data_IF_614017699339
#
_entry.id   IF_614017699339
#
_cell.length_a   1.000
_cell.length_b   1.000
_cell.length_c   1.000
_cell.angle_alpha   90.00
_cell.angle_beta   90.00
_cell.angle_gamma   90.00
#
_symmetry.space_group_name_H-M   'P 1'
#
loop_
_entity.id
_entity.type
_entity.pdbx_description
1 polymer ?
#
# COMPACT_ATOMS: atom_id res chain seq x y z
N UNK A 1 17.88 -15.77 3.81
CA UNK A 1 17.28 -15.54 2.83
C UNK A 1 17.17 -16.55 1.36
N UNK A 2 15.80 -16.51 1.21
CA UNK A 2 14.98 -17.66 0.51
C UNK A 2 14.67 -16.95 -1.03
N UNK A 3 15.62 -16.91 -1.93
CA UNK A 3 15.61 -16.16 -3.40
C UNK A 3 14.55 -17.25 -4.37
N UNK A 4 13.65 -16.01 -5.04
CA UNK A 4 12.67 -17.59 -6.25
C UNK A 4 12.38 -16.28 -7.17
N UNK A 5 13.00 -16.53 -8.32
CA UNK A 5 12.70 -15.58 -9.65
C UNK A 5 12.19 -15.90 -10.37
N UNK A 6 11.18 -15.44 -11.44
CA UNK A 6 10.22 -15.85 -12.52
C UNK A 6 10.78 -16.72 -13.43
N UNK A 7 10.41 -17.66 -13.96
CA UNK A 7 11.13 -18.68 -14.89
C UNK A 7 12.01 -18.43 -15.79
N UNK A 8 11.94 -16.57 -16.29
CA UNK A 8 12.22 -16.27 -17.48
C UNK A 8 13.63 -15.87 -17.10
N UNK A 9 13.67 -15.59 -15.78
CA UNK A 9 14.93 -14.66 -14.60
C UNK A 9 15.70 -15.72 -14.26
N UNK A 10 15.64 -16.62 -14.59
CA UNK A 10 16.47 -17.84 -13.36
C UNK A 10 18.28 -17.75 -13.76
N UNK A 11 18.46 -17.46 -15.08
CA UNK A 11 19.71 -17.19 -15.35
C UNK A 11 20.56 -15.46 -14.87
N UNK A 12 19.75 -15.06 -14.75
CA UNK A 12 19.98 -13.62 -14.38
C UNK A 12 20.09 -14.32 -12.50
N UNK A 13 19.30 -14.30 -11.98
CA UNK A 13 18.95 -14.92 -10.78
C UNK A 13 20.51 -15.95 -10.09
N UNK A 14 20.85 -16.64 -10.46
CA UNK A 14 21.74 -17.75 -10.79
C UNK A 14 23.05 -16.83 -10.62
N UNK A 15 23.00 -16.15 -11.85
CA UNK A 15 24.28 -14.80 -11.66
C UNK A 15 24.55 -14.15 -10.75
N UNK A 16 23.48 -13.03 -9.69
CA UNK A 16 23.02 -12.48 -9.18
C UNK A 16 23.43 -13.30 -8.04
N UNK A 17 23.10 -14.16 -7.53
CA UNK A 17 23.55 -15.17 -6.51
C UNK A 17 24.72 -15.63 -6.19
N UNK A 18 25.09 -16.25 -7.07
CA UNK A 18 26.81 -16.41 -7.24
C UNK A 18 27.71 -14.92 -6.88
N UNK A 19 27.17 -13.87 -6.87
CA UNK A 19 28.17 -12.79 -6.98
C UNK A 19 27.62 -12.60 -5.96
N UNK A 20 26.65 -12.58 -5.27
CA UNK A 20 26.37 -12.22 -3.63
C UNK A 20 26.99 -13.36 -2.91
N UNK A 21 27.17 -14.83 -3.24
CA UNK A 21 28.20 -15.76 -2.56
C UNK A 21 29.29 -15.35 -2.51
N UNK A 22 30.07 -14.71 -3.44
CA UNK A 22 31.34 -14.63 -3.90
C UNK A 22 31.88 -13.06 -2.46
N UNK A 23 30.70 -12.21 -2.58
CA UNK A 23 30.76 -11.40 -1.88
C UNK A 23 30.54 -11.92 -0.16
N UNK A 24 29.71 -12.52 0.07
CA UNK A 24 29.93 -13.14 1.41
C UNK A 24 31.35 -13.94 1.73
N UNK A 25 31.43 -15.13 1.09
CA UNK A 25 32.88 -15.53 0.98
C UNK A 25 33.83 -14.50 1.62
N UNK A 26 34.05 -13.53 0.68
CA UNK A 26 35.34 -12.62 1.09
C UNK A 26 35.02 -12.06 2.30
N UNK A 27 33.72 -11.78 2.72
CA UNK A 27 33.62 -10.88 3.78
C UNK A 27 33.12 -12.06 4.96
N UNK A 28 34.39 -13.20 4.73
CA UNK A 28 33.91 -14.64 6.10
C UNK A 28 32.54 -14.88 6.49
N UNK A 29 31.48 -14.96 5.19
CA UNK A 29 30.26 -14.93 6.31
C UNK A 29 29.78 -16.28 5.07
N UNK A 30 28.98 -17.41 5.68
CA UNK A 30 28.79 -17.95 5.02
C UNK A 30 27.69 -17.88 3.86
N UNK A 31 28.08 -18.11 2.37
CA UNK A 31 26.93 -18.09 1.59
C UNK A 31 25.49 -18.49 1.71
N UNK A 32 25.46 -20.09 2.45
CA UNK A 32 24.05 -20.62 2.35
C UNK A 32 23.61 -19.44 3.33
N UNK A 33 23.56 -18.55 3.94
CA UNK A 33 22.38 -17.57 4.38
C UNK A 33 21.75 -16.82 3.07
N UNK A 34 22.05 -17.19 1.74
CA UNK A 34 21.21 -16.52 0.47
C UNK A 34 20.88 -17.78 0.21
N UNK A 35 20.00 -18.09 -0.33
CA UNK A 35 19.63 -19.72 -1.16
C UNK A 35 18.60 -19.04 -2.48
N UNK A 36 18.63 -20.02 -3.63
CA UNK A 36 17.62 -19.41 -4.63
C UNK A 36 17.14 -20.80 -4.86
N UNK A 37 15.37 -20.69 -4.77
CA UNK A 37 15.17 -21.52 -5.48
C UNK A 37 14.70 -22.11 -6.87
N UNK A 38 14.78 -22.70 -8.06
CA UNK A 38 14.69 -22.26 -9.52
C UNK A 38 13.20 -23.27 -9.74
N UNK A 39 12.76 -23.83 -9.20
CA UNK A 39 11.50 -24.72 -9.76
C UNK A 39 10.40 -23.91 -8.59
N UNK A 40 9.05 -24.76 -9.50
CA UNK A 40 7.61 -24.41 -9.23
C UNK A 40 7.45 -25.62 -7.96
N UNK A 41 7.93 -26.51 -7.94
CA UNK A 41 7.57 -27.67 -6.97
C UNK A 41 8.54 -26.90 -5.09
N UNK A 42 9.49 -26.62 -5.37
CA UNK A 42 10.23 -26.48 -4.68
C UNK A 42 9.28 -25.00 -4.03
N UNK A 43 8.56 -23.90 -4.68
CA UNK A 43 8.11 -23.10 -4.53
C UNK A 43 6.62 -23.39 -3.44
N UNK A 44 6.45 -24.31 -3.84
CA UNK A 44 5.30 -24.90 -3.13
C UNK A 44 5.15 -25.77 -1.81
N UNK A 45 6.64 -26.26 -1.49
CA UNK A 45 7.03 -27.43 -0.59
C UNK A 45 7.64 -26.06 0.31
N UNK A 46 8.17 -24.74 0.04
CA UNK A 46 8.25 -23.42 0.56
C UNK A 46 7.14 -22.86 1.70
N UNK A 47 5.89 -22.89 0.69
CA UNK A 47 4.63 -22.58 1.55
C UNK A 47 4.47 -23.08 2.43
N UNK A 48 4.65 -24.25 2.80
CA UNK A 48 4.16 -25.19 4.05
C UNK A 48 5.15 -25.27 5.41
N UNK A 49 6.28 -24.50 4.89
CA UNK A 49 7.45 -24.73 5.83
C UNK A 49 7.88 -23.38 6.90
N UNK A 50 6.26 -23.05 7.71
CA UNK A 50 5.97 -22.23 8.54
C UNK A 50 6.72 -22.53 9.97
N UNK A 51 7.61 -23.67 10.20
CA UNK A 51 8.58 -24.02 11.26
C UNK A 51 10.05 -23.42 10.92
N UNK A 52 10.35 -22.71 9.73
CA UNK A 52 11.38 -22.30 9.28
C UNK A 52 11.59 -20.94 8.67
N UNK A 53 10.49 -20.92 8.12
CA UNK A 53 10.27 -19.44 7.44
C UNK A 53 8.86 -18.53 7.76
N UNK A 54 10.01 -16.96 8.40
CA UNK A 54 9.02 -16.34 9.30
C UNK A 54 8.41 -15.28 8.29
N UNK A 55 9.16 -15.01 7.30
CA UNK A 55 8.27 -14.02 6.22
C UNK A 55 7.81 -14.51 4.94
N UNK A 56 7.36 -14.06 4.07
CA UNK A 56 6.63 -14.50 2.27
C UNK A 56 6.91 -13.31 1.86
N UNK A 57 7.60 -12.76 0.63
CA UNK A 57 7.31 -11.52 0.47
C UNK A 57 7.17 -11.73 -1.78
N UNK A 58 5.87 -12.25 -1.73
CA UNK A 58 5.28 -12.51 -3.42
C UNK A 58 5.54 -11.19 -4.38
N UNK A 59 6.04 -11.54 -5.03
CA UNK A 59 6.16 -10.53 -6.63
C UNK A 59 5.85 -11.13 -7.59
N UNK A 60 4.93 -10.43 -8.40
CA UNK A 60 3.94 -11.13 -9.55
C UNK A 60 2.95 -10.70 -9.90
N UNK A 61 1.90 -11.42 -10.37
CA UNK A 61 0.50 -11.32 -11.03
C UNK A 61 -0.17 -11.15 -9.60
N UNK A 62 -1.43 -10.35 -9.59
CA UNK A 62 -2.62 -9.98 -8.61
C UNK A 62 -2.86 -11.30 -7.87
N UNK A 63 -3.61 -12.35 -8.96
CA UNK A 63 -3.74 -13.72 -9.04
C UNK A 63 -2.38 -14.60 -8.11
N UNK A 64 -1.14 -13.97 -8.86
CA UNK A 64 -0.06 -15.46 -7.94
C UNK A 64 0.21 -14.75 -6.62
N UNK A 65 -0.16 -13.51 -6.12
CA UNK A 65 0.21 -12.79 -4.82
C UNK A 65 -1.14 -13.46 -3.72
N UNK A 66 -2.51 -13.44 -4.27
CA UNK A 66 -3.58 -14.04 -3.27
C UNK A 66 -3.43 -15.79 -3.72
N UNK A 67 -2.75 -16.52 -4.82
CA UNK A 67 -2.77 -17.43 -4.50
C UNK A 67 -1.27 -18.02 -3.41
N UNK A 68 -0.45 -17.05 -3.03
CA UNK A 68 0.43 -17.34 -2.04
C UNK A 68 -0.56 -17.16 -0.62
N UNK A 69 -1.45 -15.82 -0.25
CA UNK A 69 -1.87 -15.61 1.14
C UNK A 69 -2.90 -16.92 1.44
N UNK A 70 -3.34 -17.30 0.05
CA UNK A 70 -4.51 -18.61 0.48
C UNK A 70 -3.60 -20.03 0.50
N UNK A 71 -2.36 -20.31 0.23
CA UNK A 71 -1.85 -21.12 0.08
C UNK A 71 -0.74 -22.02 1.26
N UNK A 72 -0.68 -20.79 2.76
CA UNK A 72 0.83 -20.66 3.25
C UNK A 72 0.09 -19.93 4.52
N UNK A 73 0.82 -20.37 5.82
CA UNK A 73 0.34 -20.14 7.18
C UNK A 73 1.61 -19.01 7.50
N UNK A 74 2.28 -18.98 6.67
CA UNK A 74 3.72 -18.17 7.29
C UNK A 74 3.35 -17.02 6.44
N UNK A 75 3.28 -15.92 7.48
CA UNK A 75 3.32 -13.95 7.03
C UNK A 75 3.77 -13.48 5.78
N UNK A 76 2.81 -13.59 5.14
CA UNK A 76 2.72 -12.43 3.64
C UNK A 76 2.58 -11.55 3.64
N UNK A 77 4.29 -10.54 3.39
CA UNK A 77 3.85 -9.33 3.37
C UNK A 77 3.77 -8.90 1.48
N UNK A 78 2.64 -8.58 1.32
CA UNK A 78 2.91 -7.83 0.03
C UNK A 78 0.51 -7.10 0.01
N UNK A 79 0.20 -7.12 -1.02
CA UNK A 79 -0.63 -6.35 -1.83
C UNK A 79 -1.12 -7.78 -3.06
N UNK A 80 -1.90 -7.60 -3.65
CA UNK A 80 -2.38 -8.30 -4.63
C UNK A 80 -3.36 -7.19 -5.58
N UNK A 81 -3.98 -5.88 -5.29
CA UNK A 81 -4.42 -4.84 -5.43
C UNK A 81 -4.11 -3.61 -5.23
N UNK A 82 -3.89 -2.86 -6.55
CA UNK A 82 -3.47 -1.49 -5.99
C UNK A 82 -4.84 -0.37 -6.52
N UNK A 83 -6.35 -0.97 -5.90
CA UNK A 83 -6.84 0.21 -5.97
C UNK A 83 -7.13 1.41 -4.80
N UNK A 84 -6.77 2.71 -5.45
CA UNK A 84 -6.29 4.12 -4.95
C UNK A 84 -7.14 4.75 -5.56
N UNK A 85 -7.45 5.57 -4.67
CA UNK A 85 -8.70 6.86 -4.73
C UNK A 85 -8.13 8.25 -4.25
N UNK A 86 -8.80 9.06 -4.86
CA UNK A 86 -8.59 10.79 -5.11
C UNK A 86 -9.95 11.63 -4.50
N UNK A 87 -10.30 11.97 -3.31
CA UNK A 87 -11.47 12.74 -3.19
C UNK A 87 -11.21 14.13 -2.81
N UNK A 88 -11.82 14.33 -4.10
CA UNK A 88 -11.79 16.08 -4.11
C UNK A 88 -13.53 16.56 -3.36
N UNK A 89 -12.75 17.37 -2.29
CA UNK A 89 -13.96 17.79 -1.05
C UNK A 89 -14.68 19.00 -1.39
N UNK A 90 -16.00 19.41 -0.92
CA UNK A 90 -16.62 21.14 -1.59
C UNK A 90 -15.66 22.18 -1.09
N UNK A 91 -14.70 21.72 -0.28
CA UNK A 91 -13.95 23.17 0.34
C UNK A 91 -12.22 22.53 -0.25
N UNK A 92 -12.38 22.48 -1.24
CA UNK A 92 -11.25 22.13 -2.59
C UNK A 92 -10.98 23.46 -3.09
N UNK A 93 -9.42 23.45 -2.97
CA UNK A 93 -8.70 24.43 -3.78
C UNK A 93 -8.70 23.76 -5.31
N UNK A 94 -9.57 24.33 -6.38
CA UNK A 94 -9.60 23.55 -7.63
C UNK A 94 -8.55 23.45 -8.20
N UNK A 95 -7.50 24.48 -8.53
CA UNK A 95 -6.30 25.15 -9.52
C UNK A 95 -5.32 23.57 -8.42
N UNK A 96 -5.15 23.40 -7.05
CA UNK A 96 -4.70 22.40 -6.29
C UNK A 96 -5.10 21.10 -6.44
N UNK A 97 -6.08 20.45 -6.45
CA UNK A 97 -7.11 19.44 -6.98
C UNK A 97 -6.88 19.17 -7.95
N UNK A 98 -6.81 19.76 -9.20
CA UNK A 98 -6.28 18.99 -10.91
C UNK A 98 -4.80 19.29 -10.99
N UNK A 99 -4.08 19.69 -10.05
CA UNK A 99 -3.01 19.33 -10.28
C UNK A 99 -2.41 17.80 -9.44
N UNK A 100 -3.04 17.76 -8.27
CA UNK A 100 -2.96 16.56 -7.84
C UNK A 100 -3.24 15.51 -8.46
N UNK A 101 -4.78 15.52 -8.77
CA UNK A 101 -5.65 14.80 -9.77
C UNK A 101 -4.52 14.18 -10.54
N UNK A 102 -4.15 14.70 -11.79
CA UNK A 102 -3.26 14.75 -13.01
C UNK A 102 -1.71 14.05 -12.46
N UNK A 103 -1.37 14.60 -11.20
CA UNK A 103 0.11 13.91 -10.63
C UNK A 103 -0.01 12.93 -9.95
N UNK A 104 -1.23 12.42 -9.75
CA UNK A 104 -1.77 10.95 -9.06
C UNK A 104 -2.15 9.97 -10.01
N UNK A 105 -2.40 10.23 -11.00
CA UNK A 105 -2.86 9.41 -12.17
C UNK A 105 -1.76 9.16 -13.37
N UNK A 106 -1.46 9.95 -13.47
CA UNK A 106 -0.16 9.99 -14.82
C UNK A 106 0.83 9.90 -14.21
N UNK A 107 1.84 10.54 -13.63
CA UNK A 107 2.88 10.44 -12.93
C UNK A 107 4.05 9.03 -12.86
N UNK A 108 2.95 7.82 -13.15
CA UNK A 108 3.51 6.35 -13.39
C UNK A 108 1.98 6.05 -13.13
N UNK A 109 1.13 5.48 -14.41
CA UNK A 109 -0.04 4.95 -14.12
C UNK A 109 0.02 3.32 -13.55
N UNK A 110 1.14 2.95 -14.28
CA UNK A 110 1.17 0.88 -13.38
C UNK A 110 1.70 0.97 -12.55
N UNK A 111 1.78 2.00 -11.51
CA UNK A 111 2.49 1.87 -10.71
C UNK A 111 0.98 1.93 -8.88
N UNK A 112 1.10 1.09 -8.29
CA UNK A 112 -0.07 0.54 -7.85
C UNK A 112 -0.71 1.84 -6.53
N UNK A 113 -0.29 2.49 -6.20
CA UNK A 113 -0.39 3.82 -5.91
C UNK A 113 -0.99 5.04 -6.81
N UNK A 114 -0.86 4.41 -7.60
CA UNK A 114 -1.47 6.01 -8.51
C UNK A 114 -3.33 5.45 -8.96
N UNK A 115 -3.73 6.51 -8.76
CA UNK A 115 -5.57 6.51 -8.32
C UNK A 115 -6.11 6.06 -10.18
N UNK A 116 -7.27 4.92 -9.52
CA UNK A 116 -7.85 4.28 -10.10
C UNK A 116 -9.28 4.67 -9.98
N UNK A 117 -9.81 5.51 -8.94
CA UNK A 117 -11.10 6.18 -9.24
C UNK A 117 -10.88 7.58 -8.01
N UNK A 118 -11.48 8.54 -9.07
CA UNK A 118 -11.80 9.85 -8.85
C UNK A 118 -12.98 10.00 -8.38
N UNK A 119 -13.23 10.71 -6.63
CA UNK A 119 -14.60 10.52 -6.00
C UNK A 119 -14.58 12.43 -5.83
N UNK A 120 -15.43 13.31 -6.32
CA UNK A 120 -15.86 14.32 -6.26
C UNK A 120 -16.92 14.89 -5.68
N UNK A 121 -16.79 15.82 -4.52
CA UNK A 121 -18.23 16.27 -4.15
C UNK A 121 -18.93 17.22 -5.04
N UNK A 122 -20.38 16.64 -4.77
CA UNK A 122 -21.60 17.26 -5.54
C UNK A 122 -21.63 18.73 -5.55
N UNK A 123 -20.86 19.41 -4.63
CA UNK A 123 -21.31 20.93 -4.77
C UNK A 123 -20.15 21.66 -5.44
N UNK A 124 -19.28 21.09 -5.70
CA UNK A 124 -18.04 21.69 -6.92
C UNK A 124 -18.01 20.58 -8.36
N UNK A 125 -18.58 19.79 -8.16
CA UNK A 125 -18.48 18.53 -9.02
C UNK A 125 -18.77 19.45 -10.67
N UNK A 126 -19.28 19.97 -10.75
CA UNK A 126 -19.13 20.86 -12.01
C UNK A 126 -18.07 22.09 -12.19
N UNK A 127 -18.14 22.51 -11.35
CA UNK A 127 -16.85 23.22 -11.81
C UNK A 127 -15.41 23.10 -11.88
N UNK A 128 -15.31 21.90 -10.68
CA UNK A 128 -13.93 20.94 -10.95
C UNK A 128 -13.74 20.22 -12.15
N UNK A 129 -14.79 19.52 -12.38
CA UNK A 129 -14.41 18.50 -13.60
C UNK A 129 -14.68 19.09 -15.25
N UNK A 130 -15.09 20.59 -15.22
CA UNK A 130 -15.06 21.52 -16.62
C UNK A 130 -13.85 21.42 -16.95
N UNK A 131 -12.81 22.02 -15.50
CA UNK A 131 -11.62 22.01 -15.76
C UNK A 131 -10.81 21.12 -15.62
N UNK A 132 -11.24 20.12 -14.50
CA UNK A 132 -9.93 19.18 -14.99
C UNK A 132 -9.97 18.08 -16.22
N UNK A 133 -11.53 17.90 -17.09
CA UNK A 133 -11.33 17.06 -17.88
C UNK A 133 -10.42 17.17 -19.54
N UNK A 134 -9.85 18.48 -19.74
CA UNK A 134 -9.23 18.93 -20.74
C UNK A 134 -7.53 18.23 -20.23
N UNK A 135 -7.15 19.01 -19.02
CA UNK A 135 -5.82 18.67 -18.49
C UNK A 135 -5.67 17.03 -18.56
N UNK A 136 -6.62 16.31 -18.25
CA UNK A 136 -6.25 14.51 -17.97
C UNK A 136 -6.39 14.25 -19.46
N UNK A 137 -7.02 14.73 -20.22
CA UNK A 137 -7.02 14.02 -21.79
C UNK A 137 -6.03 14.45 -22.57
N UNK A 138 -5.53 15.32 -22.51
CA UNK A 138 -3.96 15.99 -22.98
C UNK A 138 -3.32 14.89 -22.55
N UNK A 139 -3.13 14.29 -21.57
CA UNK A 139 -2.16 13.62 -20.94
C UNK A 139 -2.86 11.77 -21.50
N UNK A 140 -4.03 11.91 -22.10
CA UNK A 140 -4.33 10.49 -23.04
C UNK A 140 -5.04 10.13 -21.86
N UNK A 141 -5.55 9.99 -20.92
CA UNK A 141 -6.34 9.92 -19.65
C UNK A 141 -7.94 9.74 -20.49
N UNK A 142 -8.33 8.08 -20.34
CA UNK A 142 -9.38 7.70 -20.55
C UNK A 142 -10.27 7.97 -19.22
N UNK A 143 -11.17 8.93 -19.68
CA UNK A 143 -12.49 9.46 -18.60
C UNK A 143 -13.48 8.19 -18.43
N UNK A 144 -14.11 7.72 -17.18
CA UNK A 144 -15.39 6.75 -17.27
C UNK A 144 -15.90 7.29 -16.18
N UNK A 145 -17.61 7.71 -15.96
CA UNK A 145 -18.39 8.66 -15.42
C UNK A 145 -19.43 7.94 -14.84
N UNK A 146 -19.88 8.13 -13.73
CA UNK A 146 -20.65 7.20 -13.08
C UNK A 146 -21.93 8.24 -13.73
N UNK A 147 -23.51 8.02 -13.66
CA UNK A 147 -24.44 8.69 -14.45
C UNK A 147 -24.67 10.43 -14.31
N UNK A 148 -24.42 10.81 -12.80
CA UNK A 148 -24.06 12.58 -12.88
C UNK A 148 -23.04 12.93 -13.45
N UNK A 149 -21.55 11.75 -13.37
CA UNK A 149 -20.62 12.68 -14.18
C UNK A 149 -21.02 13.05 -15.33
N UNK A 150 -21.97 12.25 -16.15
CA UNK A 150 -21.90 11.86 -17.61
C UNK A 150 -22.97 13.13 -18.22
N UNK A 151 -23.85 13.86 -17.02
CA UNK A 151 -24.21 14.57 -16.84
C UNK A 151 -23.57 16.43 -17.27
N UNK A 152 -22.76 16.02 -16.80
CA UNK A 152 -21.89 17.37 -16.54
C UNK A 152 -20.60 16.77 -18.02
N UNK A 153 -20.08 15.82 -18.46
CA UNK A 153 -18.92 15.71 -19.50
C UNK A 153 -19.34 14.62 -20.00
N UNK A 154 -19.02 14.41 -21.66
CA UNK A 154 -19.01 13.74 -22.48
C UNK A 154 -18.21 12.72 -22.72
N UNK A 155 -17.98 11.96 -21.93
CA UNK A 155 -16.75 10.81 -21.50
C UNK A 155 -17.81 9.29 -21.66
N UNK A 156 -16.82 8.03 -21.03
CA UNK A 156 -17.40 6.92 -21.01
C UNK A 156 -18.28 6.64 -19.97
N UNK A 157 -19.14 5.97 -19.87
CA UNK A 157 -20.14 5.60 -18.62
C UNK A 157 -19.27 4.39 -17.94
N UNK A 158 -18.90 4.51 -16.37
CA UNK A 158 -18.41 3.44 -15.83
C UNK A 158 -19.49 2.44 -15.41
N UNK A 159 -18.94 1.39 -15.21
CA UNK A 159 -19.69 0.42 -14.67
C UNK A 159 -19.33 0.13 -13.37
N UNK A 160 -20.44 -0.84 -13.05
CA UNK A 160 -20.30 -1.43 -11.19
C UNK A 160 -18.96 -2.20 -11.14
N UNK A 161 -17.88 -2.71 -12.30
CA UNK A 161 -17.08 -3.32 -12.10
C UNK A 161 -15.75 -2.09 -12.15
N UNK A 162 -15.76 -1.22 -13.00
CA UNK A 162 -14.96 -0.23 -12.60
C UNK A 162 -14.64 0.77 -11.21
N UNK A 163 -15.25 0.36 -10.33
CA UNK A 163 -15.33 0.82 -9.25
C UNK A 163 -14.02 -0.33 -7.97
N UNK A 164 -13.73 -1.21 -8.58
CA UNK A 164 -12.75 -2.57 -8.30
C UNK A 164 -11.88 -2.59 -8.96
N UNK A 165 -11.76 -2.10 -10.22
CA UNK A 165 -10.68 -2.38 -11.10
C UNK A 165 -9.46 -1.82 -11.04
N UNK A 166 -8.27 -2.34 -10.75
CA UNK A 166 -7.03 -1.91 -11.21
C UNK A 166 -6.88 -1.58 -12.69
N UNK A 167 -6.74 -0.15 -13.22
CA UNK A 167 -6.42 -0.26 -14.54
C UNK A 167 -4.67 -0.73 -14.97
N UNK A 168 -4.11 -0.11 -14.28
CA UNK A 168 -3.04 -0.05 -14.80
C UNK A 168 -2.30 1.15 -15.72
N UNK A 169 -3.48 1.87 -16.03
CA UNK A 169 -3.32 2.27 -17.41
C UNK A 169 -3.54 3.44 -16.95
N UNK A 170 -3.73 4.71 -18.12
CA UNK A 170 -4.20 5.99 -18.67
C UNK A 170 -5.23 6.00 -18.47
N UNK A 171 -6.33 5.28 -17.76
CA UNK A 171 -7.84 5.25 -17.05
C UNK A 171 -8.28 5.86 -15.50
N UNK A 172 -9.08 6.43 -16.04
CA UNK A 172 -9.68 6.74 -14.34
C UNK A 172 -11.10 6.73 -14.69
N UNK A 173 -11.67 6.28 -13.16
CA UNK A 173 -13.10 6.38 -13.16
C UNK A 173 -13.49 7.34 -12.30
N UNK A 174 -14.60 8.16 -12.66
CA UNK A 174 -15.25 9.77 -11.85
C UNK A 174 -16.63 9.45 -11.84
N UNK A 175 -16.49 9.33 -10.21
CA UNK A 175 -18.04 9.82 -9.03
C UNK A 175 -18.15 10.72 -8.54
N UNK A 176 -19.44 10.72 -8.54
CA UNK A 176 -19.88 12.15 -8.04
C UNK A 176 -20.81 11.40 -6.97
N UNK A 177 -19.99 12.33 -5.13
CA UNK A 177 -20.69 11.94 -4.00
C UNK A 177 -21.46 12.72 -3.53
N UNK A 178 -22.35 12.71 -2.31
CA UNK A 178 -23.24 13.92 -1.83
C UNK A 178 -22.50 14.40 -0.91
N UNK A 179 -21.41 13.68 -0.04
CA UNK A 179 -21.14 13.89 1.29
C UNK A 179 -19.24 13.19 1.88
N UNK A 180 -18.59 13.39 2.53
CA UNK A 180 -17.30 13.28 2.46
C UNK A 180 -17.90 11.52 3.41
N UNK A 181 -18.77 11.40 3.96
CA UNK A 181 -19.20 10.17 4.37
C UNK A 181 -19.36 9.02 3.45
N UNK A 182 -20.55 9.86 2.57
CA UNK A 182 -20.24 8.67 0.81
C UNK A 182 -19.27 8.01 0.55
N UNK A 183 -18.08 9.08 0.53
CA UNK A 183 -16.72 9.39 -0.38
C UNK A 183 -16.01 7.99 0.81
N UNK A 184 -15.58 8.14 1.96
CA UNK A 184 -15.22 7.21 2.72
C UNK A 184 -16.29 6.09 2.81
N UNK A 185 -17.48 5.61 2.43
CA UNK A 185 -18.07 4.38 2.17
C UNK A 185 -17.75 4.07 0.97
N UNK A 186 -17.44 4.79 -0.21
CA UNK A 186 -17.11 4.28 -1.30
C UNK A 186 -15.38 3.53 -1.24
N UNK A 187 -14.65 4.29 -0.61
CA UNK A 187 -13.20 3.70 -0.40
C UNK A 187 -13.00 2.69 0.48
N UNK A 188 -13.77 2.69 1.34
CA UNK A 188 -13.71 1.38 2.21
C UNK A 188 -14.77 0.31 1.89
N UNK A 189 -15.19 0.16 0.59
CA UNK A 189 -16.28 -0.96 0.16
C UNK A 189 -15.02 -0.77 -0.77
N UNK A 190 -14.66 -0.25 -2.06
CA UNK A 190 -13.74 -0.62 -3.08
C UNK A 190 -12.54 -0.56 -3.37
N UNK A 191 -11.86 -0.06 -2.04
CA UNK A 191 -10.56 0.58 -2.11
C UNK A 191 -9.67 -0.91 -1.27
N UNK A 192 -8.37 -0.96 -1.97
CA UNK A 192 -7.30 -2.36 -1.44
C UNK A 192 -6.78 -1.72 -0.46
N UNK A 193 -6.75 -0.85 -0.08
CA UNK A 193 -6.60 -0.43 1.22
C UNK A 193 -4.75 -0.15 1.59
N UNK A 194 -4.59 0.91 -0.07
CA UNK A 194 -3.66 0.66 -0.06
C UNK A 194 -3.36 2.30 -0.24
N UNK A 195 -3.61 2.74 -0.86
CA UNK A 195 -3.36 4.24 -0.35
C UNK A 195 -4.30 5.51 -0.92
N UNK A 196 -5.38 6.18 -0.22
CA UNK A 196 -6.64 7.00 0.07
C UNK A 196 -5.63 8.61 0.07
N UNK A 197 -6.69 9.67 -1.18
CA UNK A 197 -6.60 11.03 -0.40
C UNK A 197 -7.75 12.12 -0.68
N UNK A 198 -7.64 13.17 0.04
CA UNK A 198 -8.32 14.09 0.40
C UNK A 198 -7.87 15.02 -0.12
N UNK A 199 -8.62 16.19 -0.79
CA UNK A 199 -7.80 17.50 -1.06
C UNK A 199 -9.12 18.41 -0.47
N UNK A 200 -8.70 18.90 0.43
CA UNK A 200 -9.60 19.99 0.95
C UNK A 200 -9.28 21.02 1.93
N UNK A 201 -9.57 22.29 2.00
CA UNK A 201 -8.99 23.36 3.22
C UNK A 201 -9.99 23.09 4.58
N UNK A 202 -10.78 22.02 4.63
CA UNK A 202 -11.26 22.39 5.96
C UNK A 202 -10.59 21.03 6.34
N UNK A 203 -9.68 20.92 7.39
CA UNK A 203 -9.31 20.82 8.85
C UNK A 203 -9.71 19.90 9.36
N UNK A 204 -11.38 19.97 9.58
CA UNK A 204 -12.08 18.64 10.26
C UNK A 204 -12.79 17.73 9.30
N UNK A 205 -12.96 17.91 8.15
CA UNK A 205 -12.69 17.21 7.04
C UNK A 205 -11.83 16.20 6.40
N UNK A 206 -10.55 17.15 6.70
CA UNK A 206 -8.87 16.26 6.64
C UNK A 206 -9.08 15.26 7.82
N UNK A 207 -9.20 15.92 8.81
CA UNK A 207 -8.99 14.66 10.24
C UNK A 207 -9.68 13.61 10.34
N UNK A 208 -10.97 13.74 9.66
CA UNK A 208 -12.33 13.26 9.38
C UNK A 208 -12.06 11.91 8.65
N UNK A 209 -11.91 12.10 7.19
CA UNK A 209 -11.26 11.29 6.81
C UNK A 209 -10.09 10.59 7.02
N UNK A 210 -8.54 11.17 7.31
CA UNK A 210 -7.83 10.15 7.24
C UNK A 210 -7.83 9.70 8.90
N UNK A 211 -8.32 9.67 9.42
CA UNK A 211 -9.12 8.90 10.73
C UNK A 211 -10.43 7.70 10.54
N UNK A 212 -11.33 7.60 9.59
CA UNK A 212 -12.22 6.71 9.11
C UNK A 212 -11.68 5.77 7.95
N UNK A 213 -10.60 6.44 7.02
CA UNK A 213 -10.50 5.81 5.74
C UNK A 213 -9.97 4.70 6.58
N UNK A 214 -9.90 3.04 6.01
CA UNK A 214 -8.99 2.46 6.61
C UNK A 214 -8.05 2.02 5.19
N UNK A 215 -6.82 2.51 5.12
CA UNK A 215 -5.88 2.43 4.02
C UNK A 215 -4.37 2.17 5.17
N UNK A 216 -3.23 2.27 4.47
CA UNK A 216 -2.03 1.87 4.54
C UNK A 216 -0.94 3.07 5.04
N UNK A 217 -1.52 4.20 4.03
CA UNK A 217 -1.63 5.76 3.24
C UNK A 217 -3.21 6.21 3.14
N UNK A 218 -2.95 7.49 4.08
CA UNK A 218 -4.20 8.32 4.26
C UNK A 218 -3.16 9.67 3.99
N UNK A 219 -4.16 9.99 3.29
CA UNK A 219 -3.09 11.58 2.96
C UNK A 219 -4.05 12.73 2.95
N UNK A 220 -3.75 13.86 2.99
CA UNK A 220 -4.54 15.37 3.06
C UNK A 220 -3.18 16.05 2.05
N UNK A 221 -3.81 16.16 0.83
CA UNK A 221 -3.31 17.73 0.21
C UNK A 221 -2.02 17.21 -0.66
N UNK A 222 -1.85 16.05 -0.70
CA UNK A 222 -0.88 15.58 -1.55
C UNK A 222 -0.90 14.49 -2.57
N UNK A 223 -0.40 14.22 -3.55
CA UNK A 223 -0.58 13.05 -4.23
C UNK A 223 -0.46 11.51 -3.68
N UNK A 224 -1.01 10.59 -4.07
CA UNK A 224 -1.00 9.16 -3.89
C UNK A 224 0.21 8.65 -3.81
N UNK A 225 0.90 9.09 -5.31
CA UNK A 225 2.42 8.86 -5.66
C UNK A 225 3.51 8.70 -4.18
N UNK A 226 3.13 9.81 -3.27
CA UNK A 226 3.94 9.59 -2.11
C UNK A 226 4.17 8.63 -1.73
N UNK A 227 3.25 7.51 -1.68
CA UNK A 227 3.75 5.87 -0.91
C UNK A 227 4.63 5.41 -1.21
N UNK A 228 5.82 5.59 -0.96
CA UNK A 228 7.18 5.31 -1.62
C UNK A 228 8.33 5.14 -0.17
N UNK A 229 8.85 3.94 0.26
CA UNK A 229 9.77 4.14 1.01
C UNK A 229 10.79 5.00 1.16
N UNK A 230 11.09 5.54 -0.17
CA UNK A 230 12.57 6.64 -0.03
C UNK A 230 11.75 7.92 0.25
N UNK A 231 10.50 8.09 -0.09
CA UNK A 231 9.75 9.54 0.04
C UNK A 231 9.48 9.31 1.87
N UNK A 232 9.27 7.88 2.28
CA UNK A 232 8.71 8.48 3.01
C UNK A 232 10.04 8.66 4.46
N UNK A 233 11.59 8.60 4.21
CA UNK A 233 12.61 8.57 4.65
C UNK A 233 13.54 6.96 5.24
N UNK A 234 12.56 5.71 4.61
CA UNK A 234 13.08 4.61 5.29
C UNK A 234 14.21 3.78 4.41
N UNK A 235 14.73 5.08 3.10
CA UNK A 235 16.18 4.49 2.75
C UNK A 235 16.03 3.47 1.62
N UNK A 236 15.16 2.83 1.79
CA UNK A 236 14.69 1.22 0.80
C UNK A 236 13.12 1.03 1.20
N UNK A 237 12.85 0.39 0.06
CA UNK A 237 11.77 -0.46 0.11
C UNK A 237 11.71 -2.25 -0.37
N UNK A 238 11.23 -2.72 0.10
CA UNK A 238 11.38 -4.57 0.04
C UNK A 238 9.72 -4.80 -0.45
N UNK A 239 8.89 -3.69 -0.09
CA UNK A 239 7.44 -4.01 -0.54
C UNK A 239 6.32 -3.41 -0.17
N UNK A 240 4.95 -3.16 -0.09
CA UNK A 240 4.07 -2.44 0.32
C UNK A 240 3.01 -3.76 0.49
N UNK A 241 2.47 -3.49 1.78
CA UNK A 241 1.66 -4.22 2.50
C UNK A 241 0.43 -3.72 2.85
N UNK A 242 -0.81 -4.23 2.32
CA UNK A 242 -1.86 -3.56 3.01
C UNK A 242 -2.76 -4.22 4.12
N UNK A 243 -1.77 -4.97 4.54
CA UNK A 243 -2.52 -5.62 5.83
C UNK A 243 -2.63 -4.36 7.11
N UNK A 244 -3.61 -5.51 7.92
CA UNK A 244 -4.11 -4.56 9.40
C UNK A 244 -2.86 -5.03 10.55
N UNK A 245 -2.42 -5.97 10.10
CA UNK A 245 -0.76 -6.02 11.11
C UNK A 245 0.43 -5.81 10.65
N UNK A 246 1.17 -5.41 11.23
CA UNK A 246 2.39 -4.92 10.64
C UNK A 246 2.90 -6.00 10.30
N UNK A 247 4.36 -5.34 9.50
CA UNK A 247 4.33 -3.99 8.69
C UNK A 247 2.90 -3.52 7.66
N UNK A 248 2.71 -2.30 7.41
CA UNK A 248 1.38 -2.15 6.56
C UNK A 248 2.38 -0.69 6.19
N UNK A 249 2.00 -0.86 4.94
CA UNK A 249 2.56 0.94 4.29
C UNK A 249 3.24 -0.24 3.38
N UNK A 250 4.04 1.22 3.10
CA UNK A 250 6.13 0.85 2.55
C UNK A 250 6.95 0.33 3.41
N UNK A 251 7.45 -0.71 3.01
CA UNK A 251 8.28 -1.37 4.40
C UNK A 251 9.76 -1.44 3.88
N UNK A 252 10.10 -0.74 4.43
CA UNK A 252 11.92 -1.11 4.80
C UNK A 252 12.46 -2.01 5.80
N UNK A 253 13.73 -1.20 6.40
CA UNK A 253 14.42 -2.33 6.69
C UNK A 253 13.76 -2.84 8.15
N UNK A 254 13.08 -1.66 8.47
CA UNK A 254 12.89 -1.57 10.53
C UNK A 254 11.56 -3.19 9.94
N UNK A 255 11.14 -2.87 9.13
CA UNK A 255 9.45 -3.66 8.38
C UNK A 255 10.34 -5.24 8.78
N UNK A 256 11.27 -5.52 8.67
CA UNK A 256 11.67 -6.84 8.52
C UNK A 256 12.32 -7.41 9.77
N UNK A 257 12.50 -6.80 10.69
CA UNK A 257 12.82 -6.95 12.15
C UNK A 257 11.95 -7.40 13.13
N UNK A 258 12.40 -8.09 14.10
CA UNK A 258 11.09 -7.84 15.39
C UNK A 258 12.09 -7.72 16.64
N UNK A 259 11.61 -7.29 17.59
CA UNK A 259 11.75 -7.06 18.62
C UNK A 259 11.99 -8.72 19.82
N UNK A 260 12.74 -8.39 20.73
CA UNK A 260 12.57 -9.24 22.19
C UNK A 260 13.09 -8.32 23.43
N UNK A 261 12.15 -8.74 24.41
CA UNK A 261 12.37 -8.04 25.74
C UNK A 261 13.57 -8.83 26.47
N UNK A 262 14.64 -8.39 27.25
CA UNK A 262 15.39 -9.14 28.00
C UNK A 262 15.35 -8.34 29.26
N UNK A 263 15.23 -9.14 30.19
CA UNK A 263 14.67 -8.49 31.71
C UNK A 263 16.05 -9.36 32.30
N UNK A 264 17.04 -8.21 33.17
CA UNK A 264 17.80 -8.14 33.80
C UNK A 264 17.56 -8.02 35.12
N UNK A 265 17.79 -8.90 35.55
CA UNK A 265 17.35 -9.22 37.24
C UNK A 265 17.91 -9.49 38.50
N UNK A 266 18.30 -9.15 39.62
CA UNK A 266 19.10 -9.75 40.86
C UNK A 266 18.05 -10.63 41.62
N UNK A 267 17.48 -11.60 41.48
CA UNK A 267 16.87 -12.55 42.39
C UNK A 267 15.44 -11.56 42.54
N UNK A 268 14.90 -10.85 41.52
CA UNK A 268 13.47 -10.74 41.36
C UNK A 268 12.80 -11.36 41.23
N UNK A 269 11.77 -11.68 42.22
CA UNK A 269 10.77 -12.86 41.97
C UNK A 269 8.91 -12.05 42.07
N UNK A 270 8.02 -12.50 41.16
CA UNK A 270 6.56 -11.59 40.64
C UNK A 270 6.19 -11.89 41.86
N UNK A 271 5.92 -13.04 43.19
CA UNK A 271 5.48 -12.57 44.10
C UNK A 271 5.65 -11.76 45.50
N UNK A 272 6.72 -11.06 45.00
CA UNK A 272 7.17 -9.59 45.58
C UNK A 272 6.20 -7.90 44.93
N UNK A 273 5.86 -8.38 43.75
CA UNK A 273 4.98 -7.21 43.32
C UNK A 273 3.63 -7.62 42.85
N UNK A 274 3.30 -8.88 43.88
CA UNK A 274 1.84 -9.16 44.02
C UNK A 274 1.29 -9.26 45.18
N UNK A 275 -0.15 -9.18 44.94
CA UNK A 275 -1.24 -9.38 46.52
C UNK A 275 -1.28 -8.14 47.02
N UNK A 276 -1.71 -8.34 48.72
CA UNK A 276 -2.04 -7.18 49.27
C UNK A 276 -1.04 -6.06 49.53
N UNK A 277 -0.08 -6.84 49.97
CA UNK A 277 1.10 -5.96 50.30
C UNK A 277 2.67 -5.84 48.83
N UNK A 278 2.21 -5.84 47.75
CA UNK A 278 2.94 -5.88 47.10
C UNK A 278 3.88 -4.49 46.58
N UNK A 279 5.31 -4.44 46.26
CA UNK A 279 6.18 -3.95 46.12
C UNK A 279 5.76 -2.94 44.86
N UNK A 280 5.34 -1.60 45.07
CA UNK A 280 4.79 -0.82 43.23
C UNK A 280 6.11 -1.35 42.04
N UNK A 281 5.63 -1.01 40.44
CA UNK A 281 6.16 -1.06 39.85
C UNK A 281 6.92 0.44 39.65
N UNK A 282 8.33 0.46 39.87
CA UNK A 282 8.63 2.09 39.08
C UNK A 282 9.43 2.12 37.52
N UNK A 283 8.54 2.90 37.13
CA UNK A 283 8.49 2.68 35.43
C UNK A 283 9.38 4.53 35.04
N UNK A 284 10.73 4.29 34.98
CA UNK A 284 11.47 5.39 34.50
C UNK A 284 11.91 4.95 32.85
N UNK A 285 11.45 6.23 32.37
CA UNK A 285 12.71 6.06 30.91
C UNK A 285 13.96 5.70 31.22
N UNK A 286 14.63 5.34 30.21
CA UNK A 286 15.94 5.14 30.38
C UNK A 286 17.10 6.28 29.32
#
# INVERSE_FOLDING_TARGET
VILKGGKEAIRSCEALVKAIHQGLQQAGLDPDVVQLLTTREETLELLKLDAYVDLIIPRGSNSFVRFVQENTRIPVLGHADGICHLYIDKAADIPQAIALTIDSKTQYPAACNAIETLLVHQAIAKDFLSQAVGPLQEKSVELRGDTRTLEILPIQPATEADWSTEYSDLILSIKIVDSLEDAIAHINTYGSRHTEAIVTEDEQAAATFMAQVDAAGVYHNCSTRFADGFRYGFGAEVGISTQKMPPRGPVGLEGLVTYKYQLVGNGHIAATYSGPNAKPFIHQDL
#
